data_IF_617398131985
#
_entry.id   IF_617398131985
#
_cell.length_a   1.000
_cell.length_b   1.000
_cell.length_c   1.000
_cell.angle_alpha   90.00
_cell.angle_beta   90.00
_cell.angle_gamma   90.00
#
_symmetry.space_group_name_H-M   'P 1'
#
loop_
_entity.id
_entity.type
_entity.pdbx_description
1 polymer ?
#
# COMPACT_ATOMS: atom_id res chain seq x y z
N UNK A 1 6.53 15.94 -13.23
CA UNK A 1 5.05 16.19 -11.92
C UNK A 1 4.35 15.24 -12.08
N UNK A 2 3.71 14.49 -10.40
CA UNK A 2 2.57 13.56 -9.87
C UNK A 2 1.34 14.22 -10.44
N UNK A 3 0.49 13.99 -11.08
CA UNK A 3 -0.72 14.37 -11.30
C UNK A 3 -1.87 14.02 -10.35
N UNK A 4 -1.52 15.19 -8.85
CA UNK A 4 -2.10 14.44 -7.54
C UNK A 4 -4.15 14.45 -7.58
N UNK A 5 -4.46 14.63 -8.97
CA UNK A 5 -5.64 14.44 -9.11
C UNK A 5 -6.01 12.90 -9.67
N UNK A 6 -5.09 12.71 -10.71
CA UNK A 6 -5.04 11.30 -11.14
C UNK A 6 -4.63 10.26 -10.14
N UNK A 7 -3.67 10.61 -9.43
CA UNK A 7 -3.19 10.15 -8.50
C UNK A 7 -4.22 9.60 -6.86
N UNK A 8 -4.84 10.24 -6.38
CA UNK A 8 -6.02 10.52 -5.18
C UNK A 8 -7.08 9.46 -6.09
N UNK A 9 -7.46 9.28 -7.42
CA UNK A 9 -8.68 8.98 -7.52
C UNK A 9 -7.75 7.28 -7.95
N UNK A 10 -7.12 7.34 -8.37
CA UNK A 10 -6.24 5.58 -8.48
C UNK A 10 -6.88 5.05 -6.83
N UNK A 11 -5.74 5.92 -6.13
CA UNK A 11 -6.05 5.50 -4.51
C UNK A 11 -7.38 5.12 -3.93
N UNK A 12 -8.15 5.97 -4.86
CA UNK A 12 -9.27 5.67 -3.83
C UNK A 12 -10.65 4.49 -5.00
N UNK A 13 -9.67 4.22 -5.88
CA UNK A 13 -10.41 3.55 -6.82
C UNK A 13 -9.86 1.74 -5.91
N UNK A 14 -8.90 2.05 -5.43
CA UNK A 14 -8.20 0.60 -4.69
C UNK A 14 -8.94 0.91 -3.29
N UNK A 15 -9.37 1.47 -2.72
CA UNK A 15 -10.52 1.09 -1.21
C UNK A 15 -11.80 0.18 -2.05
N UNK A 16 -12.39 -0.10 -3.17
CA UNK A 16 -13.38 -0.77 -3.17
C UNK A 16 -13.28 -2.30 -3.36
N UNK A 17 -14.47 -2.56 -2.14
CA UNK A 17 -14.68 -4.02 -2.18
C UNK A 17 -14.00 -5.03 -3.21
N UNK A 18 -14.13 -6.02 -2.78
CA UNK A 18 -14.00 -7.26 -3.39
C UNK A 18 -14.93 -8.20 -3.75
N UNK A 19 -15.84 -8.60 -4.31
CA UNK A 19 -16.83 -9.40 -5.06
C UNK A 19 -16.67 -10.23 -5.66
N UNK A 20 -16.85 -12.02 -5.54
CA UNK A 20 -16.92 -12.61 -6.28
C UNK A 20 -17.81 -13.17 -7.08
N UNK A 21 -18.79 -13.44 -8.17
CA UNK A 21 -19.71 -14.09 -8.72
C UNK A 21 -19.41 -15.15 -8.29
N UNK A 22 -18.72 -16.51 -8.58
CA UNK A 22 -18.33 -17.00 -8.30
C UNK A 22 -18.86 -17.93 -7.16
N UNK A 23 -18.46 -17.48 -5.75
CA UNK A 23 -18.05 -17.85 -4.87
C UNK A 23 -19.15 -16.95 -3.82
N UNK A 24 -20.18 -17.31 -2.58
CA UNK A 24 -20.49 -16.16 -1.70
C UNK A 24 -19.68 -15.88 -0.75
N UNK A 25 -19.10 -14.58 -1.53
CA UNK A 25 -17.40 -14.22 -0.77
C UNK A 25 -17.33 -12.83 -0.85
N UNK A 26 -17.64 -11.99 -0.62
CA UNK A 26 -17.84 -10.14 -0.16
C UNK A 26 -16.32 -9.80 0.80
N UNK A 27 -15.92 -8.97 0.52
CA UNK A 27 -14.96 -7.75 1.74
C UNK A 27 -15.51 -6.96 1.59
N UNK A 28 -15.60 -5.92 3.07
CA UNK A 28 -15.50 -4.54 3.10
C UNK A 28 -14.47 -3.49 1.90
N UNK A 29 -14.54 -2.31 2.25
CA UNK A 29 -13.71 -1.99 1.51
C UNK A 29 -12.43 -1.73 2.07
N UNK A 30 -11.61 -1.12 1.36
CA UNK A 30 -10.47 -1.03 2.40
C UNK A 30 -10.34 0.39 3.53
N UNK A 31 -9.94 0.58 4.41
CA UNK A 31 -10.07 1.94 5.81
C UNK A 31 -9.33 3.12 4.29
N UNK A 32 -8.21 2.66 4.24
CA UNK A 32 -7.63 3.98 3.49
C UNK A 32 -6.19 3.13 2.79
N UNK A 33 -5.88 4.05 1.84
CA UNK A 33 -4.85 3.95 1.03
C UNK A 33 -3.79 5.16 1.04
N UNK A 34 -2.59 4.98 1.10
CA UNK A 34 -1.75 5.62 1.37
C UNK A 34 -0.49 5.57 0.21
N UNK A 35 -0.17 6.64 -0.57
CA UNK A 35 1.50 6.72 -1.26
C UNK A 35 2.23 7.67 0.11
N UNK A 36 3.60 6.95 0.45
CA UNK A 36 4.23 7.57 1.41
C UNK A 36 5.68 7.26 0.77
N UNK A 37 6.35 8.35 1.20
CA UNK A 37 8.18 9.14 1.29
C UNK A 37 9.04 7.43 1.47
N UNK A 38 9.90 7.05 0.58
CA UNK A 38 10.89 6.13 1.59
C UNK A 38 11.77 6.87 2.32
N UNK A 39 11.91 8.27 2.28
CA UNK A 39 12.86 8.92 2.83
C UNK A 39 12.48 9.42 4.62
N UNK A 40 11.23 9.65 4.44
CA UNK A 40 10.83 10.44 5.49
C UNK A 40 9.19 9.81 5.82
N UNK A 41 8.70 8.88 5.36
CA UNK A 41 7.38 8.48 5.47
C UNK A 41 6.07 9.24 5.37
N UNK A 42 7.00 10.24 4.64
CA UNK A 42 5.55 11.46 4.73
C UNK A 42 4.27 11.19 3.56
N UNK A 43 3.00 11.34 3.62
CA UNK A 43 2.15 11.29 2.67
C UNK A 43 2.35 12.09 1.89
N UNK A 44 2.28 11.52 0.03
CA UNK A 44 2.20 12.04 -0.61
C UNK A 44 0.94 12.27 -1.45
N UNK A 45 0.04 11.41 -1.54
CA UNK A 45 -1.42 11.37 -1.55
C UNK A 45 -2.18 10.18 -0.65
N UNK A 46 -3.18 10.23 -0.40
CA UNK A 46 -4.26 9.29 0.71
C UNK A 46 -5.43 9.29 -0.06
N UNK A 47 -5.93 8.14 -0.03
CA UNK A 47 -7.39 8.15 0.31
C UNK A 47 -8.04 7.24 1.38
N UNK A 48 -9.05 7.19 2.06
CA UNK A 48 -10.06 6.55 3.01
C UNK A 48 -11.34 6.76 2.64
N UNK A 49 -11.85 5.72 3.63
CA UNK A 49 -13.52 5.72 3.32
C UNK A 49 -14.50 6.23 4.45
N UNK A 50 -13.52 7.17 5.28
CA UNK A 50 -13.94 7.71 6.36
C UNK A 50 -14.77 9.14 6.07
N UNK A 51 -15.89 9.51 6.99
CA UNK A 51 -16.92 10.70 6.43
C UNK A 51 -16.28 11.93 6.28
N UNK A 52 -16.97 12.93 5.70
CA UNK A 52 -16.07 14.26 5.64
C UNK A 52 -15.75 15.22 7.08
N UNK A 53 -16.47 14.58 8.14
CA UNK A 53 -17.01 15.40 9.18
C UNK A 53 -15.09 14.85 10.35
N UNK A 54 -14.75 14.01 10.28
CA UNK A 54 -13.90 13.02 10.65
C UNK A 54 -12.33 13.47 10.33
N UNK A 55 -12.63 14.30 9.24
CA UNK A 55 -11.03 14.44 8.44
C UNK A 55 -9.57 14.58 8.80
N UNK A 56 -9.80 15.51 10.15
CA UNK A 56 -8.61 16.20 10.51
C UNK A 56 -8.01 15.21 11.18
N UNK A 57 -8.84 14.45 12.57
CA UNK A 57 -7.84 13.03 13.14
C UNK A 57 -7.93 12.02 12.54
N UNK A 58 -8.67 11.43 11.47
CA UNK A 58 -8.30 10.42 10.70
C UNK A 58 -6.72 10.69 9.55
N UNK A 59 -7.20 12.08 9.28
CA UNK A 59 -5.23 12.37 8.47
C UNK A 59 -4.26 12.13 9.42
N UNK A 60 -4.70 12.56 10.99
CA UNK A 60 -3.22 12.54 12.06
C UNK A 60 -3.04 10.93 12.49
N UNK A 61 -3.85 10.61 12.52
CA UNK A 61 -3.49 8.64 12.67
C UNK A 61 -3.17 8.27 11.79
N UNK A 62 -3.44 8.63 10.21
CA UNK A 62 -2.91 7.68 9.31
C UNK A 62 -1.39 8.35 8.81
N UNK A 63 -1.09 9.66 9.24
CA UNK A 63 0.33 9.92 9.02
C UNK A 63 1.46 9.25 10.49
N UNK A 64 0.88 8.85 11.67
CA UNK A 64 0.90 8.41 12.53
C UNK A 64 1.48 6.56 12.14
N UNK A 65 0.10 6.39 11.32
CA UNK A 65 0.17 4.75 10.82
C UNK A 65 1.33 4.69 9.98
N UNK A 66 1.29 5.35 9.18
CA UNK A 66 2.39 5.74 7.75
C UNK A 66 3.27 5.34 8.13
N UNK A 67 4.18 6.42 9.33
CA UNK A 67 5.50 6.90 10.01
C UNK A 67 5.43 5.20 10.24
N UNK A 68 5.24 4.90 11.17
CA UNK A 68 5.34 3.52 12.14
C UNK A 68 5.32 1.89 10.85
N UNK A 69 4.53 1.77 9.89
CA UNK A 69 4.99 1.56 8.78
C UNK A 69 6.30 1.27 8.03
N UNK A 70 6.45 2.25 7.59
CA UNK A 70 7.60 3.05 6.90
C UNK A 70 8.72 2.53 8.06
N UNK A 71 8.60 2.94 9.27
CA UNK A 71 9.85 2.50 10.15
C UNK A 71 10.10 1.09 9.85
N UNK A 72 8.82 0.90 10.35
CA UNK A 72 9.72 -1.65 10.35
C UNK A 72 9.72 -1.94 8.95
N UNK A 73 9.30 -1.51 8.21
CA UNK A 73 9.42 -2.29 6.94
C UNK A 73 11.01 -1.19 6.09
N UNK A 74 11.56 -0.29 7.05
CA UNK A 74 13.08 0.06 6.89
C UNK A 74 13.94 -0.40 7.53
N UNK A 75 13.21 -1.53 9.27
CA UNK A 75 13.99 -2.63 9.63
C UNK A 75 14.17 -3.71 9.04
N UNK A 76 12.72 -4.04 8.42
CA UNK A 76 12.61 -5.32 7.94
C UNK A 76 13.38 -5.84 6.42
N UNK A 77 13.54 -4.73 5.85
CA UNK A 77 14.24 -4.55 4.37
C UNK A 77 15.87 -4.36 4.56
N UNK A 78 16.26 -3.60 5.88
CA UNK A 78 17.81 -3.56 6.36
C UNK A 78 18.42 -4.96 6.94
N UNK A 79 17.49 -5.99 7.08
CA UNK A 79 17.73 -7.18 7.80
C UNK A 79 16.68 -8.11 7.78
N UNK A 80 16.52 -8.68 6.75
CA UNK A 80 16.21 -10.04 6.51
C UNK A 80 16.00 -10.97 7.64
N UNK A 81 16.79 -11.30 7.96
CA UNK A 81 16.68 -12.22 8.80
C UNK A 81 16.35 -11.95 10.63
N UNK A 82 15.95 -10.72 10.96
CA UNK A 82 15.89 -10.27 12.28
C UNK A 82 13.85 -10.09 11.68
N UNK A 83 13.92 -10.18 10.61
CA UNK A 83 12.33 -9.68 10.39
C UNK A 83 10.75 -10.02 11.72
N UNK A 84 10.24 -9.34 11.95
CA UNK A 84 9.24 -9.32 12.73
C UNK A 84 8.13 -10.35 11.89
N UNK A 85 7.90 -9.93 10.99
CA UNK A 85 6.70 -10.20 10.13
C UNK A 85 7.08 -11.60 9.64
N UNK A 86 6.16 -12.36 9.26
CA UNK A 86 6.02 -13.89 8.90
C UNK A 86 6.01 -14.90 7.36
N UNK A 87 5.52 -12.61 6.66
CA UNK A 87 5.25 -13.17 5.69
C UNK A 87 6.13 -11.61 4.53
N UNK A 88 6.97 -12.14 4.10
CA UNK A 88 7.51 -11.08 3.23
C UNK A 88 7.50 -12.44 1.60
N UNK A 89 6.77 -11.07 0.52
CA UNK A 89 6.52 -12.00 -0.53
C UNK A 89 7.42 -11.19 -1.57
N UNK A 90 8.10 -12.22 -2.01
CA UNK A 90 9.10 -11.77 -3.62
C UNK A 90 7.85 -11.39 -4.32
N UNK A 91 7.58 -10.35 -5.20
CA UNK A 91 7.08 -10.04 -6.65
C UNK A 91 7.49 -9.87 -7.66
N UNK A 92 7.72 -10.41 -8.99
CA UNK A 92 8.05 -10.20 -9.97
C UNK A 92 7.17 -10.40 -10.92
N UNK A 93 7.46 -8.81 -11.73
CA UNK A 93 6.15 -8.75 -12.67
C UNK A 93 6.86 -8.24 -14.39
N UNK A 94 6.60 -8.56 -15.54
CA UNK A 94 7.05 -7.88 -16.52
C UNK A 94 6.24 -7.54 -17.26
N UNK A 95 6.29 -5.77 -17.74
CA UNK A 95 5.29 -5.03 -18.37
C UNK A 95 5.95 -5.27 -19.54
N UNK A 96 4.77 -5.38 -20.80
CA UNK A 96 4.91 -5.43 -22.20
C UNK A 96 6.56 -5.50 -22.81
N UNK A 97 6.90 -6.72 -23.39
CA UNK A 97 8.92 -6.35 -23.78
C UNK A 97 9.80 -5.82 -22.81
N UNK A 98 9.27 -5.10 -21.49
CA UNK A 98 10.62 -4.25 -20.59
C UNK A 98 11.31 -5.25 -20.08
N UNK A 99 11.73 -4.66 -18.93
CA UNK A 99 12.70 -5.01 -17.65
C UNK A 99 11.98 -5.81 -17.05
N UNK A 100 12.50 -6.62 -16.47
CA UNK A 100 11.56 -7.35 -15.25
C UNK A 100 11.67 -6.56 -13.75
N UNK A 101 10.18 -5.98 -13.14
CA UNK A 101 10.45 -5.51 -12.06
C UNK A 101 10.34 -6.59 -10.94
N UNK A 102 11.34 -6.02 -9.89
CA UNK A 102 10.94 -6.57 -8.56
C UNK A 102 10.10 -5.72 -7.43
N UNK A 103 9.95 -6.11 -6.36
CA UNK A 103 9.38 -5.60 -5.26
C UNK A 103 9.35 -6.71 -4.23
N UNK A 104 9.26 -6.39 -2.74
CA UNK A 104 8.90 -7.04 -1.86
C UNK A 104 7.56 -6.44 -1.41
N UNK A 105 6.54 -7.69 -0.71
CA UNK A 105 5.21 -6.89 -0.16
C UNK A 105 5.93 -7.46 1.15
N UNK A 106 4.78 -6.52 2.16
CA UNK A 106 5.49 -7.05 3.50
C UNK A 106 3.67 -6.90 3.85
N UNK A 107 3.47 -8.09 5.12
CA UNK A 107 2.13 -7.28 5.47
C UNK A 107 2.60 -7.36 7.01
N UNK A 108 2.17 -5.85 7.67
CA UNK A 108 2.08 -5.77 9.25
C UNK A 108 0.57 -6.08 9.94
N UNK A 109 0.62 -6.37 11.14
CA UNK A 109 -0.51 -5.99 12.10
C UNK A 109 -0.21 -4.69 13.03
N UNK A 110 -0.87 -3.76 12.71
CA UNK A 110 -0.97 -2.57 13.82
C UNK A 110 -2.13 -2.27 13.96
N UNK A 111 -2.27 -2.22 15.59
CA UNK A 111 -3.48 -2.47 16.34
C UNK A 111 -4.51 -3.54 16.00
N UNK A 112 -5.79 -2.92 15.60
CA UNK A 112 -6.28 -4.15 15.07
C UNK A 112 -6.82 -3.72 13.44
N UNK A 113 -5.77 -3.72 13.02
CA UNK A 113 -5.67 -3.13 11.32
C UNK A 113 -4.64 -4.39 10.71
N UNK A 114 -5.37 -5.14 9.36
CA UNK A 114 -4.13 -5.38 8.37
C UNK A 114 -3.57 -4.59 7.57
N UNK A 115 -2.18 -4.38 7.53
CA UNK A 115 -1.33 -3.36 6.81
C UNK A 115 -0.63 -4.51 5.82
N UNK A 116 -0.61 -3.75 4.60
CA UNK A 116 0.28 -4.35 3.51
C UNK A 116 0.90 -3.15 2.71
N UNK A 117 1.94 -3.39 2.58
CA UNK A 117 2.93 -2.41 1.74
C UNK A 117 3.94 -3.15 0.39
N UNK A 118 4.29 -2.25 0.01
CA UNK A 118 5.55 -2.53 -0.51
C UNK A 118 6.43 -1.27 -1.53
N UNK A 119 7.31 -0.97 -1.62
CA UNK A 119 8.06 -0.60 -2.48
C UNK A 119 7.84 -0.11 -3.56
N UNK A 120 7.46 1.08 -4.42
CA UNK A 120 7.32 0.80 -5.73
C UNK A 120 8.96 1.08 -6.36
N UNK A 121 9.21 0.11 -7.70
CA UNK A 121 10.06 0.22 -8.40
C UNK A 121 11.33 1.19 -8.66
N UNK A 122 12.30 1.09 -8.27
CA UNK A 122 13.17 2.25 -8.13
C UNK A 122 12.72 3.57 -8.06
N UNK A 123 11.93 3.93 -7.60
CA UNK A 123 11.59 5.10 -6.97
C UNK A 123 11.52 4.97 -5.22
N UNK A 124 10.98 6.80 -4.72
CA UNK A 124 11.52 7.28 -3.49
C UNK A 124 9.85 6.69 -2.83
N UNK A 125 9.09 5.36 -3.27
CA UNK A 125 7.80 6.04 -2.59
C UNK A 125 7.21 4.22 -2.65
N UNK A 126 6.40 4.19 -1.52
CA UNK A 126 6.03 2.99 -1.18
C UNK A 126 4.53 3.05 -0.85
N UNK A 127 3.88 2.25 -1.85
CA UNK A 127 2.21 2.13 -1.55
C UNK A 127 2.20 1.14 -0.20
N UNK A 128 1.37 1.62 0.34
CA UNK A 128 0.61 1.21 1.51
C UNK A 128 -1.07 0.81 1.85
N UNK A 129 -1.50 -0.09 2.04
CA UNK A 129 -3.20 -0.54 2.30
C UNK A 129 -3.56 -0.76 3.46
N UNK A 130 -4.44 0.09 4.37
CA UNK A 130 -4.93 -0.41 5.18
C UNK A 130 -7.11 -1.08 5.32
N UNK A 131 -6.80 -1.73 5.60
CA UNK A 131 -8.34 -2.86 6.00
C UNK A 131 -7.91 -3.16 7.35
N UNK A 132 -9.58 -3.79 7.42
CA UNK A 132 -10.20 -3.90 8.78
C UNK A 132 -8.93 -5.36 8.99
N UNK A 133 -9.44 -5.76 10.53
CA UNK A 133 -8.82 -7.39 11.01
C UNK A 133 -9.58 -8.57 10.14
N UNK A 134 -10.87 -8.54 9.66
CA UNK A 134 -11.87 -9.16 9.02
C UNK A 134 -10.95 -9.63 7.30
N UNK A 135 -10.37 -8.25 7.05
CA UNK A 135 -9.83 -8.57 5.58
C UNK A 135 -8.77 -9.61 5.55
N UNK A 136 -8.66 -10.53 4.50
CA UNK A 136 -7.79 -11.68 4.60
C UNK A 136 -6.45 -11.00 3.81
N UNK A 137 -5.44 -11.22 4.87
CA UNK A 137 -3.64 -10.57 4.04
C UNK A 137 -3.57 -11.66 2.62
N UNK A 138 -3.86 -12.38 2.29
CA UNK A 138 -3.61 -13.19 1.04
C UNK A 138 -4.28 -12.17 -0.28
N UNK A 139 -5.98 -12.04 0.26
CA UNK A 139 -6.64 -10.88 -0.56
C UNK A 139 -5.82 -9.57 -1.00
N UNK A 140 -5.36 -9.26 0.42
CA UNK A 140 -4.92 -7.62 0.44
C UNK A 140 -3.31 -7.89 -0.15
N UNK A 141 -2.71 -8.49 -0.09
CA UNK A 141 -1.61 -9.01 -0.82
C UNK A 141 -1.81 -9.28 -2.71
N UNK A 142 -2.72 -10.01 -2.82
CA UNK A 142 -2.99 -10.46 -4.33
C UNK A 142 -3.80 -8.53 -4.97
N UNK A 143 -4.67 -8.15 -3.84
CA UNK A 143 -4.88 -7.17 -4.11
C UNK A 143 -3.12 -5.42 -4.73
N UNK A 144 -2.63 -5.68 -3.74
CA UNK A 144 -1.39 -4.89 -3.78
C UNK A 144 -1.00 -5.22 -5.53
N UNK A 145 -0.40 -6.91 -5.36
CA UNK A 145 0.12 -7.00 -6.76
C UNK A 145 -0.51 -6.32 -7.90
N UNK A 146 -2.25 -6.60 -7.93
CA UNK A 146 -2.74 -5.97 -9.21
C UNK A 146 -2.61 -3.88 -8.86
N UNK A 147 -2.86 -3.70 -7.97
CA UNK A 147 -2.54 -2.09 -7.64
C UNK A 147 -0.95 -1.58 -8.47
N UNK A 148 0.13 -2.04 -7.73
CA UNK A 148 1.13 -2.02 -8.19
C UNK A 148 1.24 -1.63 -9.62
N UNK A 149 1.02 -2.70 -10.52
CA UNK A 149 0.69 -2.60 -12.27
C UNK A 149 0.41 -1.33 -12.43
N UNK A 150 -0.76 -1.04 -11.92
CA UNK A 150 -1.39 0.09 -12.32
C UNK A 150 -0.78 1.64 -12.22
N UNK A 151 0.21 1.14 -10.86
CA UNK A 151 1.07 2.31 -10.98
C UNK A 151 2.41 2.21 -11.98
N UNK A 152 2.29 2.27 -12.51
CA UNK A 152 3.78 1.91 -13.93
C UNK A 152 4.38 3.31 -14.11
N UNK A 153 3.43 3.97 -14.09
CA UNK A 153 3.48 5.42 -14.45
C UNK A 153 4.54 6.57 -13.35
N UNK A 154 4.66 5.92 -12.14
CA UNK A 154 5.18 6.48 -11.45
C UNK A 154 6.58 5.26 -10.64
N UNK A 155 6.46 4.43 -11.41
CA UNK A 155 8.20 3.89 -10.95
C UNK A 155 9.38 4.67 -11.55
N UNK A 156 10.55 4.65 -10.61
CA UNK A 156 11.54 5.47 -10.82
C UNK A 156 11.26 6.90 -10.15
N UNK A 157 10.34 7.11 -10.03
CA UNK A 157 10.04 8.71 -9.71
C UNK A 157 10.92 8.77 -8.11
N UNK A 158 11.73 10.04 -8.31
CA UNK A 158 12.21 10.09 -7.07
C UNK A 158 11.95 11.55 -6.50
N UNK A 159 12.17 11.70 -5.85
CA UNK A 159 11.83 12.94 -4.51
C UNK A 159 13.23 13.85 -4.38
N UNK A 160 13.16 14.87 -5.17
CA UNK A 160 14.46 15.48 -5.26
C UNK A 160 14.53 16.71 -3.87
#
# INVERSE_FOLDING_TARGET
MINSKNLKNLLSNTLAPVELESVPFSTDSLQSAALISVANGAIISYANTAQPGDSVSSLNNLKMMCLLCKDKWSEDEADLQSQSTKCCYRYQWQLDQGKPYETRIYTYEIEELRVCLAHLPESDLILVLFATQEYPYGLLVLKLKNCLKSFQNIYGYKLG
#
